data_IF_741209618590
#
_entry.id   IF_741209618590
#
_cell.length_a   1.000
_cell.length_b   1.000
_cell.length_c   1.000
_cell.angle_alpha   90.00
_cell.angle_beta   90.00
_cell.angle_gamma   90.00
#
_symmetry.space_group_name_H-M   'P 1'
#
loop_
_entity.id
_entity.type
_entity.pdbx_description
1 polymer ?
#
# COMPACT_ATOMS: atom_id res chain seq x y z
N UNK A 1 -8.78 -4.60 43.01
CA UNK A 1 -8.92 -5.91 42.75
C UNK A 1 -7.50 -6.05 43.51
N UNK A 2 -7.20 -6.93 44.36
CA UNK A 2 -6.50 -7.90 45.16
C UNK A 2 -5.35 -8.97 44.34
N UNK A 3 -4.42 -9.01 44.94
CA UNK A 3 -3.41 -9.77 44.04
C UNK A 3 -3.49 -11.51 44.01
N UNK A 4 -4.70 -11.75 44.92
CA UNK A 4 -4.96 -13.11 44.72
C UNK A 4 -6.43 -13.24 43.97
N UNK A 5 -6.79 -12.18 43.40
CA UNK A 5 -7.84 -12.11 42.63
C UNK A 5 -7.22 -12.42 41.18
N UNK A 6 -6.50 -11.37 41.16
CA UNK A 6 -5.72 -11.76 39.56
C UNK A 6 -5.02 -12.76 39.51
N UNK A 7 -4.67 -14.09 40.34
CA UNK A 7 -4.25 -15.13 40.37
C UNK A 7 -4.69 -15.80 39.69
N UNK A 8 -6.20 -16.31 40.52
CA UNK A 8 -7.47 -16.74 40.39
C UNK A 8 -7.53 -16.24 39.09
N UNK A 9 -8.16 -15.56 38.29
CA UNK A 9 -8.41 -15.08 37.13
C UNK A 9 -6.98 -15.72 36.24
N UNK A 10 -6.24 -15.44 36.16
CA UNK A 10 -5.43 -16.19 35.30
C UNK A 10 -5.35 -17.71 35.74
N UNK A 11 -5.10 -18.40 36.54
CA UNK A 11 -5.25 -19.59 37.04
C UNK A 11 -7.01 -20.40 35.98
N UNK A 12 -7.73 -19.87 36.33
CA UNK A 12 -8.96 -20.27 35.44
C UNK A 12 -8.99 -19.91 33.96
N UNK A 13 -7.91 -18.89 33.74
CA UNK A 13 -7.18 -18.93 32.13
C UNK A 13 -6.64 -20.31 31.75
N UNK A 14 -6.12 -20.49 32.77
CA UNK A 14 -4.91 -21.80 32.04
C UNK A 14 -5.58 -22.98 32.26
N UNK A 15 -6.67 -23.16 32.68
CA UNK A 15 -7.76 -24.16 32.91
C UNK A 15 -8.89 -24.67 31.87
N UNK A 16 -8.72 -23.38 31.21
CA UNK A 16 -9.45 -23.07 29.90
C UNK A 16 -9.09 -23.44 28.52
N UNK A 17 -7.80 -23.43 28.53
CA UNK A 17 -6.68 -23.70 27.80
C UNK A 17 -6.77 -25.27 27.22
N UNK A 18 -7.30 -26.46 27.39
CA UNK A 18 -7.25 -27.66 27.13
C UNK A 18 -8.41 -27.65 26.03
N UNK A 19 -9.75 -26.87 26.55
CA UNK A 19 -10.98 -26.80 25.58
C UNK A 19 -11.02 -26.05 24.23
N UNK A 20 -10.33 -25.38 23.75
CA UNK A 20 -10.22 -24.24 23.28
C UNK A 20 -9.34 -23.97 22.25
N UNK A 21 -9.59 -24.78 20.88
CA UNK A 21 -9.08 -24.48 19.46
C UNK A 21 -8.80 -23.56 19.27
N UNK A 22 -9.96 -22.74 19.92
CA UNK A 22 -10.90 -21.39 19.17
C UNK A 22 -10.09 -19.79 19.40
N UNK A 23 -9.14 -20.20 20.48
CA UNK A 23 -8.19 -19.44 20.55
C UNK A 23 -6.85 -18.73 20.01
N UNK A 24 -6.22 -19.68 19.87
CA UNK A 24 -5.19 -20.34 19.15
C UNK A 24 -5.61 -19.90 17.40
N UNK A 25 -6.35 -20.39 17.01
CA UNK A 25 -7.01 -19.71 15.82
C UNK A 25 -7.62 -18.59 15.56
N UNK A 26 -8.17 -17.80 16.56
CA UNK A 26 -8.28 -16.50 16.63
C UNK A 26 -6.70 -15.67 16.71
N UNK A 27 -5.63 -16.19 17.54
CA UNK A 27 -4.47 -15.69 17.09
C UNK A 27 -3.67 -15.79 15.72
N UNK A 28 -4.25 -16.88 15.25
CA UNK A 28 -3.72 -17.12 14.23
C UNK A 28 -4.60 -16.57 12.49
N UNK A 29 -6.02 -16.49 12.94
CA UNK A 29 -6.52 -15.67 11.62
C UNK A 29 -6.40 -14.32 12.13
N UNK A 30 -6.04 -13.29 12.93
CA UNK A 30 -5.08 -12.62 13.05
C UNK A 30 -3.58 -12.19 12.93
N UNK A 31 -3.09 -13.25 12.96
CA UNK A 31 -1.81 -13.41 12.30
C UNK A 31 -2.16 -12.88 10.84
N UNK A 32 -2.85 -14.09 10.22
CA UNK A 32 -3.35 -13.94 9.11
C UNK A 32 -3.63 -12.90 8.67
N UNK A 33 -4.49 -11.93 9.23
CA UNK A 33 -5.26 -11.14 8.74
C UNK A 33 -3.51 -9.95 8.32
N UNK A 34 -2.57 -10.01 9.24
CA UNK A 34 -1.68 -8.87 9.39
C UNK A 34 0.00 -9.20 8.56
N UNK A 35 -0.45 -10.95 7.85
CA UNK A 35 0.46 -11.42 6.91
C UNK A 35 0.26 -10.37 5.20
N UNK A 36 1.82 -10.56 4.71
CA UNK A 36 1.72 -9.87 3.19
C UNK A 36 0.70 -10.60 2.56
N UNK A 37 -0.21 -10.35 2.06
CA UNK A 37 -1.23 -11.26 1.26
C UNK A 37 -2.87 -11.45 2.05
N UNK A 38 -2.49 -9.97 3.27
CA UNK A 38 -4.30 -10.23 3.86
C UNK A 38 -5.04 -10.04 3.23
N UNK A 39 -6.32 -10.62 2.80
CA UNK A 39 -7.91 -10.68 2.46
C UNK A 39 -8.00 -9.54 2.19
N UNK A 40 -8.36 -8.90 1.46
CA UNK A 40 -8.91 -7.67 0.94
C UNK A 40 -9.87 -6.85 1.49
N UNK A 41 -9.93 -5.97 2.08
CA UNK A 41 -11.14 -5.47 2.96
C UNK A 41 -12.69 -4.24 2.22
N UNK A 42 -11.76 -3.88 1.35
CA UNK A 42 -12.74 -2.89 0.74
C UNK A 42 -13.27 -3.54 -1.08
N UNK A 43 -11.73 -4.15 -1.70
CA UNK A 43 -11.74 -4.50 -2.79
C UNK A 43 -12.27 -5.53 -2.91
N UNK A 44 -13.07 -6.00 -3.86
CA UNK A 44 -12.84 -7.50 -4.28
C UNK A 44 -11.62 -8.64 -4.78
N UNK A 45 -11.10 -9.83 -4.44
CA UNK A 45 -10.22 -10.34 -4.92
C UNK A 45 -9.44 -9.70 -6.37
N UNK A 46 -10.86 -9.88 -7.23
CA UNK A 46 -10.54 -9.70 -8.63
C UNK A 46 -9.71 -7.96 -8.84
N UNK A 47 -10.30 -7.10 -8.63
CA UNK A 47 -10.15 -5.68 -8.48
C UNK A 47 -8.87 -5.95 -7.43
N UNK A 48 -8.51 -6.19 -6.30
CA UNK A 48 -7.18 -6.53 -5.17
C UNK A 48 -6.13 -7.01 -6.58
N UNK A 49 -6.60 -8.38 -7.28
CA UNK A 49 -4.86 -8.68 -8.03
C UNK A 49 -5.14 -7.74 -9.19
N UNK A 50 -5.80 -6.99 -9.34
CA UNK A 50 -5.55 -5.51 -10.52
C UNK A 50 -4.43 -4.46 -10.03
N UNK A 51 -5.06 -4.19 -8.95
CA UNK A 51 -4.40 -2.75 -8.48
C UNK A 51 -2.85 -3.65 -8.27
N UNK A 52 -2.81 -4.86 -7.47
CA UNK A 52 -1.62 -5.29 -7.23
C UNK A 52 -0.37 -5.49 -8.45
N UNK A 53 -1.12 -5.77 -9.90
CA UNK A 53 -0.55 -5.90 -10.76
C UNK A 53 -0.11 -4.18 -11.19
N UNK A 54 -0.86 -3.54 -11.03
CA UNK A 54 -0.33 -2.35 -11.76
C UNK A 54 0.29 -1.20 -10.71
N UNK A 55 -0.03 -1.48 -9.50
CA UNK A 55 1.22 -1.00 -8.39
C UNK A 55 2.84 -2.00 -8.68
N UNK A 56 2.81 -3.16 -8.73
CA UNK A 56 3.77 -3.72 -8.84
C UNK A 56 4.79 -3.17 -10.45
N UNK A 57 3.74 -3.09 -11.54
CA UNK A 57 4.72 -2.26 -12.50
C UNK A 57 4.77 -0.78 -12.60
N UNK A 58 4.23 -0.21 -11.59
CA UNK A 58 4.58 1.81 -10.59
C UNK A 58 5.97 1.12 -9.90
N UNK A 59 5.81 0.37 -8.81
CA UNK A 59 7.49 0.05 -8.32
C UNK A 59 7.82 -1.09 -7.84
N UNK A 60 8.39 -1.93 -9.32
CA UNK A 60 8.86 -3.30 -9.45
C UNK A 60 10.29 -3.69 -8.47
N UNK A 61 9.64 -4.51 -8.11
CA UNK A 61 11.26 -4.97 -7.13
C UNK A 61 12.38 -5.53 -8.18
N UNK A 62 13.30 -4.68 -7.43
CA UNK A 62 15.28 -4.58 -8.07
C UNK A 62 15.83 -5.02 -7.41
N UNK A 63 17.14 -4.39 -6.98
CA UNK A 63 17.99 -4.48 -6.15
C UNK A 63 17.25 -4.08 -4.28
N UNK A 64 16.25 -3.09 -5.08
CA UNK A 64 15.28 -2.68 -3.77
C UNK A 64 14.24 -3.56 -3.64
N UNK A 65 13.11 -3.41 -2.04
CA UNK A 65 12.06 -4.19 -2.20
C UNK A 65 11.34 -3.43 -3.81
N UNK A 66 9.59 -4.13 -3.60
CA UNK A 66 8.88 -3.43 -4.61
C UNK A 66 7.80 -3.11 -3.71
N UNK A 67 6.72 -2.84 -4.53
CA UNK A 67 5.40 -1.99 -3.76
C UNK A 67 4.85 -3.44 -3.27
N UNK A 68 5.16 -4.56 -3.82
CA UNK A 68 4.08 -5.94 -3.35
C UNK A 68 4.98 -6.50 -1.73
N UNK A 69 6.42 -6.65 -1.56
CA UNK A 69 7.08 -6.59 -0.59
C UNK A 69 6.62 -5.88 0.59
N UNK A 70 6.03 -4.48 0.27
CA UNK A 70 6.11 -3.64 1.17
C UNK A 70 4.29 -2.79 1.33
N UNK A 71 3.67 -4.19 0.79
CA UNK A 71 2.44 -4.57 1.60
C UNK A 71 1.71 -3.41 0.98
N UNK A 72 1.76 -2.29 0.25
CA UNK A 72 1.16 -1.34 -0.72
C UNK A 72 -0.50 -1.94 -1.29
N UNK A 73 -0.55 -3.01 -1.78
CA UNK A 73 -2.04 -3.38 -2.27
C UNK A 73 -3.08 -3.53 -0.65
N UNK A 74 -2.53 -3.68 0.25
CA UNK A 74 -3.21 -3.89 1.49
C UNK A 74 -3.15 -2.29 1.75
N UNK A 75 -2.74 -2.01 1.99
CA UNK A 75 -2.58 -0.05 2.50
C UNK A 75 -3.38 0.49 1.40
N UNK A 76 -3.75 0.79 0.58
CA UNK A 76 -4.58 1.07 -1.03
C UNK A 76 -6.23 0.61 -0.63
N UNK A 77 -6.13 -0.88 0.08
CA UNK A 77 -7.38 -1.44 0.31
C UNK A 77 -8.18 -0.18 1.34
N UNK A 78 -7.29 -0.75 2.59
CA UNK A 78 -7.32 0.28 3.71
C UNK A 78 -8.13 1.65 3.63
N UNK A 79 -7.05 2.36 2.76
CA UNK A 79 -7.21 3.92 2.55
C UNK A 79 -8.55 3.99 2.33
N UNK A 80 -9.04 3.53 0.97
CA UNK A 80 -9.95 3.07 0.43
C UNK A 80 -11.44 2.46 1.73
N UNK A 81 -11.16 1.86 2.36
CA UNK A 81 -12.04 1.69 3.36
C UNK A 81 -12.57 2.72 4.67
N UNK A 82 -11.54 2.92 4.82
CA UNK A 82 -11.39 3.73 6.35
C UNK A 82 -10.90 5.26 6.08
N UNK A 83 -10.16 5.69 5.35
CA UNK A 83 -10.15 6.79 5.00
C UNK A 83 -11.12 7.76 3.60
N UNK A 84 -10.75 7.36 2.34
CA UNK A 84 -12.30 8.17 1.56
C UNK A 84 -13.26 7.93 1.62
N UNK A 85 -13.94 9.16 0.95
CA UNK A 85 -15.40 9.65 1.22
C UNK A 85 -15.61 8.39 0.46
N UNK A 86 -17.28 8.19 0.07
CA UNK A 86 -18.13 7.44 -0.80
C UNK A 86 -18.05 7.72 -2.02
N UNK A 87 -17.81 9.17 -2.54
CA UNK A 87 -17.86 9.92 -3.36
C UNK A 87 -16.24 9.55 -4.22
N UNK A 88 -15.35 9.29 -3.66
CA UNK A 88 -14.21 8.83 -4.01
C UNK A 88 -13.98 7.69 -4.08
N UNK A 89 -14.29 6.72 -3.45
CA UNK A 89 -14.52 5.03 -3.65
C UNK A 89 -15.04 4.72 -4.64
N UNK A 90 -16.59 5.29 -5.10
CA UNK A 90 -17.56 5.49 -6.20
C UNK A 90 -16.33 5.90 -7.44
N UNK A 91 -15.61 6.92 -7.49
CA UNK A 91 -14.90 7.38 -8.54
C UNK A 91 -14.14 6.25 -8.51
N UNK A 92 -13.18 5.99 -7.73
CA UNK A 92 -12.08 5.10 -7.83
C UNK A 92 -12.83 3.51 -8.89
N UNK A 93 -13.35 3.17 -8.22
CA UNK A 93 -14.43 1.84 -8.83
C UNK A 93 -14.83 2.17 -10.63
N UNK A 94 -15.25 2.99 -10.36
CA UNK A 94 -15.29 3.69 -12.06
C UNK A 94 -14.02 3.63 -13.00
N UNK A 95 -13.28 4.12 -11.88
CA UNK A 95 -11.79 4.56 -12.88
C UNK A 95 -11.89 2.99 -13.26
N UNK A 96 -11.04 2.19 -12.02
CA UNK A 96 -10.53 1.10 -12.34
C UNK A 96 -11.29 0.12 -13.43
N UNK A 97 -12.65 -0.06 -13.29
CA UNK A 97 -13.82 -0.38 -14.62
C UNK A 97 -13.01 -0.24 -15.73
N UNK A 98 -13.30 1.05 -15.90
CA UNK A 98 -12.88 2.02 -16.76
C UNK A 98 -11.10 1.16 -17.77
N UNK A 99 -10.12 1.33 -16.91
CA UNK A 99 -9.03 0.65 -17.11
C UNK A 99 -9.45 -0.85 -17.46
N UNK A 100 -9.62 -1.28 -16.53
CA UNK A 100 -9.79 -2.97 -16.96
C UNK A 100 -10.08 -2.63 -18.31
N UNK A 101 -10.99 -2.76 -19.17
CA UNK A 101 -10.86 -2.35 -20.47
C UNK A 101 -10.38 -2.01 -21.38
N UNK A 102 -9.45 -1.01 -20.72
CA UNK A 102 -8.42 0.04 -21.75
C UNK A 102 -8.03 -0.43 -23.14
N UNK A 103 -7.36 -2.01 -22.67
CA UNK A 103 -6.51 -2.69 -23.50
C UNK A 103 -6.98 -3.55 -24.31
N UNK A 104 -8.58 -3.35 -24.51
CA UNK A 104 -9.43 -4.37 -25.20
C UNK A 104 -9.91 -5.79 -24.87
N UNK A 105 -8.66 -5.92 -24.00
CA UNK A 105 -9.19 -7.12 -22.98
C UNK A 105 -9.11 -7.37 -21.34
N UNK A 106 -9.32 -7.86 -20.79
CA UNK A 106 -9.21 -7.67 -19.42
C UNK A 106 -8.00 -7.51 -19.38
N UNK A 107 -7.37 -6.44 -18.19
CA UNK A 107 -6.07 -6.60 -18.02
C UNK A 107 -5.18 -7.32 -17.22
N UNK A 108 -5.44 -8.23 -16.58
CA UNK A 108 -4.88 -9.63 -16.31
C UNK A 108 -4.86 -10.34 -16.80
N UNK A 109 -5.42 -10.87 -18.64
CA UNK A 109 -5.88 -11.63 -19.33
C UNK A 109 -4.36 -10.84 -20.60
N UNK A 110 -3.65 -9.51 -20.25
CA UNK A 110 -3.01 -8.86 -21.17
C UNK A 110 -1.86 -9.51 -20.88
N UNK A 111 -0.58 -10.17 -22.09
CA UNK A 111 1.20 -10.14 -21.22
C UNK A 111 1.71 -9.12 -21.06
N UNK A 112 2.53 -8.98 -20.24
CA UNK A 112 3.09 -8.04 -19.21
C UNK A 112 3.75 -7.49 -19.85
N UNK A 113 4.40 -7.23 -21.36
CA UNK A 113 4.27 -6.14 -22.36
C UNK A 113 3.41 -4.84 -22.06
N UNK A 114 2.16 -5.54 -22.94
CA UNK A 114 1.16 -5.23 -22.80
C UNK A 114 0.42 -4.00 -21.76
N UNK A 115 0.71 -4.94 -20.47
CA UNK A 115 0.69 -4.32 -19.47
C UNK A 115 1.17 -3.15 -18.75
N UNK A 116 2.57 -3.26 -19.29
CA UNK A 116 3.11 -1.90 -18.75
C UNK A 116 2.95 -1.07 -19.61
N UNK A 117 3.27 -1.35 -21.39
CA UNK A 117 3.11 -0.43 -22.16
C UNK A 117 1.70 0.27 -21.92
N UNK A 118 0.38 0.01 -21.62
CA UNK A 118 -1.16 0.35 -21.42
C UNK A 118 -0.67 1.14 -19.79
N UNK A 119 -0.13 0.77 -18.97
CA UNK A 119 -0.29 1.63 -17.61
C UNK A 119 1.05 3.11 -17.77
N UNK A 120 2.09 2.57 -18.67
CA UNK A 120 2.99 3.87 -19.72
C UNK A 120 1.97 4.76 -20.04
N UNK A 121 1.22 3.85 -21.39
CA UNK A 121 0.57 5.03 -22.06
C UNK A 121 -0.38 5.84 -21.33
N UNK A 122 -1.24 5.40 -20.72
CA UNK A 122 -2.25 5.93 -19.76
C UNK A 122 -1.50 7.03 -18.88
N UNK A 123 -0.70 6.57 -18.29
CA UNK A 123 -0.16 7.66 -17.18
C UNK A 123 0.65 8.90 -17.71
N UNK A 124 1.00 8.39 -19.27
CA UNK A 124 1.71 9.72 -20.04
C UNK A 124 0.42 10.89 -20.57
N UNK A 125 -0.92 10.10 -20.84
CA UNK A 125 -1.70 10.82 -21.38
C UNK A 125 -2.15 11.49 -20.40
N UNK A 126 -2.14 10.92 -18.73
CA UNK A 126 -2.87 11.66 -18.03
C UNK A 126 -2.11 13.15 -17.20
N UNK A 127 -0.77 13.23 -17.64
CA UNK A 127 -0.02 13.89 -17.24
C UNK A 127 0.46 14.72 -18.58
N UNK A 128 -0.04 15.06 -19.64
CA UNK A 128 0.21 15.53 -20.96
C UNK A 128 -1.01 17.15 -20.85
N UNK A 129 -2.07 16.29 -20.13
CA UNK A 129 -2.94 17.63 -20.13
C UNK A 129 -3.04 18.38 -19.33
N UNK A 130 -3.50 19.77 -19.95
CA UNK A 130 -2.93 20.93 -18.73
C UNK A 130 -3.87 21.07 -17.81
N UNK A 131 -3.40 21.95 -16.82
CA UNK A 131 -3.95 22.17 -15.18
C UNK A 131 -5.17 22.11 -15.39
N UNK A 132 -6.71 21.23 -14.57
CA UNK A 132 -7.63 21.86 -14.78
C UNK A 132 -8.74 21.12 -15.82
N UNK A 133 -7.85 20.54 -16.70
CA UNK A 133 -8.62 19.25 -17.68
C UNK A 133 -8.81 18.14 -16.89
N UNK A 134 -9.87 17.43 -17.06
CA UNK A 134 -10.04 15.72 -16.81
C UNK A 134 -9.31 14.94 -17.49
N UNK A 135 -8.73 14.04 -17.05
CA UNK A 135 -8.06 13.11 -17.37
C UNK A 135 -9.41 11.71 -17.57
N UNK A 136 -8.98 10.53 -19.09
CA UNK A 136 -9.95 9.65 -18.66
C UNK A 136 -10.00 9.31 -17.41
N UNK A 137 -11.59 8.79 -17.58
CA UNK A 137 -11.15 7.60 -16.09
C UNK A 137 -10.01 6.61 -15.86
N UNK A 138 -9.89 6.16 -17.65
CA UNK A 138 -8.74 5.19 -17.43
C UNK A 138 -7.31 5.46 -16.67
N UNK A 139 -7.03 6.53 -17.13
CA UNK A 139 -5.54 7.45 -17.09
C UNK A 139 -5.86 7.92 -15.32
N UNK A 140 -7.20 8.23 -15.07
CA UNK A 140 -6.77 9.29 -13.57
C UNK A 140 -6.95 7.81 -12.50
N UNK A 141 -7.17 6.79 -13.01
CA UNK A 141 -7.06 5.39 -12.18
C UNK A 141 -5.23 5.27 -12.16
N UNK A 142 -5.17 5.27 -13.27
CA UNK A 142 -3.25 5.47 -12.97
C UNK A 142 -2.59 6.04 -12.45
N UNK A 143 -3.13 7.51 -12.38
CA UNK A 143 -2.88 8.24 -11.56
C UNK A 143 -3.15 8.32 -9.76
N UNK A 144 -3.80 7.99 -9.79
CA UNK A 144 -4.49 7.80 -8.12
C UNK A 144 -3.91 6.52 -7.43
N UNK A 145 -3.84 5.37 -8.36
CA UNK A 145 -3.33 4.17 -7.87
C UNK A 145 -1.46 4.50 -7.95
N UNK A 146 -0.87 5.36 -8.59
CA UNK A 146 0.34 6.08 -8.72
C UNK A 146 0.56 6.78 -7.50
N UNK A 147 -0.09 7.31 -7.10
CA UNK A 147 -0.62 8.72 -5.71
C UNK A 147 0.13 7.84 -4.50
N UNK A 148 -1.08 7.14 -4.46
CA UNK A 148 -1.25 5.80 -3.36
C UNK A 148 -0.30 4.71 -3.14
N UNK A 149 0.43 4.20 -4.43
CA UNK A 149 1.61 3.38 -4.49
C UNK A 149 2.90 4.18 -3.47
N UNK A 150 3.37 5.62 -4.38
CA UNK A 150 4.45 5.91 -3.96
C UNK A 150 3.72 6.40 -2.11
N UNK A 151 2.50 6.92 -1.99
CA UNK A 151 2.55 7.02 -0.33
C UNK A 151 2.76 5.85 0.45
N UNK A 152 2.48 4.63 -0.37
CA UNK A 152 2.26 3.49 0.90
C UNK A 152 3.39 2.44 0.77
N UNK A 153 4.52 3.22 -0.48
CA UNK A 153 5.86 2.57 -0.32
C UNK A 153 6.83 3.30 0.65
N UNK A 154 6.77 4.63 0.52
CA UNK A 154 7.76 5.56 1.26
C UNK A 154 7.48 5.59 2.31
N UNK A 155 6.38 5.26 2.74
CA UNK A 155 5.88 4.96 4.52
C UNK A 155 5.75 4.08 5.02
N UNK A 156 6.26 3.24 4.16
CA UNK A 156 6.18 1.32 4.73
C UNK A 156 8.03 1.34 5.95
N UNK A 157 7.35 0.41 5.95
CA UNK A 157 9.02 0.13 6.59
C UNK A 157 10.33 -0.14 5.66
N UNK A 158 9.88 -1.20 4.80
CA UNK A 158 10.84 -1.09 3.72
C UNK A 158 11.63 -0.07 2.83
N UNK A 159 10.31 0.74 2.57
CA UNK A 159 10.69 2.45 1.71
C UNK A 159 11.68 3.22 2.47
N UNK A 160 11.44 3.17 3.23
CA UNK A 160 12.25 4.05 5.11
C UNK A 160 13.30 3.71 4.98
N UNK A 161 13.77 2.79 5.39
CA UNK A 161 14.61 1.60 6.18
C UNK A 161 15.49 1.33 4.82
N UNK A 162 15.64 0.58 3.36
CA UNK A 162 15.69 -0.09 2.74
C UNK A 162 16.27 0.87 1.14
N UNK A 163 15.01 1.67 0.92
CA UNK A 163 15.24 2.96 0.00
C UNK A 163 15.36 4.37 0.70
N UNK A 164 14.91 4.45 1.22
CA UNK A 164 15.61 6.29 2.17
C UNK A 164 15.86 5.70 3.57
N UNK A 165 16.90 6.87 3.83
CA UNK A 165 17.24 6.84 5.30
C UNK A 165 16.41 7.56 5.85
N UNK A 166 15.80 6.26 7.04
CA UNK A 166 14.76 6.53 8.21
C UNK A 166 16.54 7.11 9.64
N UNK A 167 15.92 7.73 10.55
CA UNK A 167 16.37 8.39 11.69
C UNK A 167 15.39 8.75 12.48
N UNK A 168 14.88 7.74 13.64
CA UNK A 168 13.91 7.77 14.48
C UNK A 168 13.85 9.49 15.05
N UNK A 169 15.27 9.48 15.45
CA UNK A 169 15.63 10.93 16.26
C UNK A 169 16.77 11.44 15.74
N UNK A 170 16.36 12.33 14.60
CA UNK A 170 17.35 13.38 14.18
C UNK A 170 18.59 13.97 15.47
N UNK A 171 19.49 13.81 15.45
CA UNK A 171 20.34 14.51 16.20
C UNK A 171 20.08 16.33 16.26
N UNK A 172 21.30 16.81 16.18
CA UNK A 172 21.54 18.24 15.79
C UNK A 172 21.18 18.97 14.45
N UNK A 173 20.61 20.08 14.11
CA UNK A 173 20.47 20.44 12.85
C UNK A 173 21.49 20.93 12.36
N UNK A 174 21.64 20.74 11.16
CA UNK A 174 22.91 20.94 10.28
C UNK A 174 22.64 21.17 8.85
N UNK A 175 23.00 23.00 8.83
CA UNK A 175 22.16 23.31 7.35
C UNK A 175 22.59 23.18 6.60
N UNK A 176 24.25 22.56 6.30
CA UNK A 176 24.45 21.85 4.76
C UNK A 176 25.63 20.94 5.37
N UNK A 177 25.29 19.98 4.76
CA UNK A 177 26.32 18.80 4.41
C UNK A 177 26.14 18.19 3.27
N UNK A 178 27.17 17.72 2.60
CA UNK A 178 27.25 16.79 1.52
C UNK A 178 25.97 15.69 1.54
N UNK A 179 25.68 15.41 0.41
CA UNK A 179 24.48 14.27 0.90
C UNK A 179 25.43 12.80 0.69
N UNK A 180 27.01 12.52 0.77
CA UNK A 180 27.60 11.34 1.16
C UNK A 180 27.72 11.38 2.62
N UNK A 181 27.42 12.17 3.59
CA UNK A 181 27.51 12.55 4.91
C UNK A 181 26.03 12.68 5.42
N UNK A 182 24.97 12.50 4.53
CA UNK A 182 24.00 13.18 4.88
C UNK A 182 22.78 11.86 4.90
N UNK A 183 23.76 11.07 5.15
CA UNK A 183 22.60 9.54 4.45
C UNK A 183 23.46 8.42 3.74
N UNK A 184 24.56 8.09 3.76
CA UNK A 184 25.57 7.33 2.95
C UNK A 184 24.77 7.37 1.11
N UNK A 185 24.54 8.67 0.97
CA UNK A 185 24.08 9.01 -0.23
C UNK A 185 22.37 8.24 -0.94
N UNK A 186 21.99 8.32 0.46
CA UNK A 186 20.30 8.06 0.15
C UNK A 186 19.37 9.28 0.83
N UNK A 187 18.37 10.01 0.11
CA UNK A 187 17.56 10.53 0.67
C UNK A 187 17.26 10.39 1.77
N UNK A 188 16.84 11.31 2.78
CA UNK A 188 16.29 11.41 4.18
C UNK A 188 14.58 10.56 3.87
N UNK A 189 14.12 9.88 4.63
CA UNK A 189 12.35 9.75 4.83
C UNK A 189 12.16 10.63 5.67
N UNK A 190 11.67 11.83 4.93
CA UNK A 190 10.80 12.58 5.46
C UNK A 190 9.36 13.10 4.66
N UNK A 191 9.03 13.76 5.28
CA UNK A 191 7.11 14.02 4.93
C UNK A 191 7.27 14.93 3.54
N UNK A 192 7.18 14.37 2.78
CA UNK A 192 6.98 15.26 1.35
C UNK A 192 5.27 15.36 1.60
N UNK A 193 4.71 17.15 1.17
CA UNK A 193 3.67 17.51 1.05
C UNK A 193 3.48 17.19 -0.34
N UNK A 194 2.54 15.62 -0.23
CA UNK A 194 1.61 14.67 -1.16
C UNK A 194 0.45 15.76 -1.84
N UNK A 195 0.47 16.83 -2.24
CA UNK A 195 -1.00 17.34 -2.41
C UNK A 195 -1.41 16.21 -3.39
N UNK A 196 -2.83 15.92 -2.35
CA UNK A 196 -3.15 14.55 -3.04
C UNK A 196 -4.55 15.82 -3.70
#
# INVERSE_FOLDING_TARGET
MNRREWLKCMSALAVGAVAAPSLLAVFDAHAASQAPGAVPRFFSSAQSSLIAAVVDIVIPRTDTPGALDAGVPVFIDQMFKDVYAKADQQRYLTALAAFDQAGGKPFLKLDEAKRKALVTRLHSEAIAKPPGTAATPAADFVLMTKKLAMLGFFMSQPGCTQVLQYVAVPGGFKADIPLSEAGNGRAWAVETELKI
#
